data_IF_273670959399
#
_entry.id   IF_273670959399
#
_cell.length_a   1.000
_cell.length_b   1.000
_cell.length_c   1.000
_cell.angle_alpha   90.00
_cell.angle_beta   90.00
_cell.angle_gamma   90.00
#
_symmetry.space_group_name_H-M   'P 1'
#
loop_
_entity.id
_entity.type
_entity.pdbx_description
1 polymer ?
#
# COMPACT_ATOMS: atom_id res chain seq x y z
N UNK A 1 11.65 36.54 -15.24
CA UNK A 1 11.80 36.66 -14.45
C UNK A 1 10.72 36.30 -13.25
N UNK A 2 10.62 34.90 -12.69
CA UNK A 2 9.58 34.10 -11.86
C UNK A 2 9.98 34.95 -10.03
N UNK A 3 8.89 34.94 -9.57
CA UNK A 3 9.05 34.01 -8.06
C UNK A 3 7.90 33.04 -8.47
N UNK A 4 8.33 31.84 -7.98
CA UNK A 4 7.01 31.10 -7.40
C UNK A 4 6.90 31.07 -6.26
N UNK A 5 5.57 31.09 -5.62
CA UNK A 5 5.35 30.58 -3.86
C UNK A 5 4.25 29.90 -4.05
N UNK A 6 4.78 28.91 -2.98
CA UNK A 6 3.33 27.47 -2.50
C UNK A 6 2.31 27.92 -2.06
N UNK A 7 0.86 27.70 -3.22
CA UNK A 7 0.08 27.67 -2.07
C UNK A 7 -0.33 26.38 -1.46
N UNK A 8 0.61 26.29 0.15
CA UNK A 8 0.41 25.27 0.84
C UNK A 8 -1.45 24.81 1.53
N UNK A 9 -2.21 24.35 0.74
CA UNK A 9 -3.82 24.10 1.22
C UNK A 9 -3.68 23.52 2.75
N UNK A 10 -4.13 24.17 3.85
CA UNK A 10 -4.62 23.80 5.26
C UNK A 10 -6.41 22.85 5.35
N UNK A 11 -6.38 21.56 4.63
CA UNK A 11 -7.34 21.20 4.73
C UNK A 11 -7.35 19.57 5.03
N UNK A 12 -6.68 19.13 6.14
CA UNK A 12 -6.74 18.07 6.52
C UNK A 12 -7.01 17.33 7.65
N UNK A 13 -7.88 17.76 8.39
CA UNK A 13 -8.83 17.18 9.76
C UNK A 13 -10.12 16.37 9.38
N UNK A 14 -10.23 15.84 8.08
CA UNK A 14 -11.50 15.57 8.26
C UNK A 14 -11.25 13.85 7.64
N UNK A 15 -9.90 13.66 7.14
CA UNK A 15 -9.56 12.69 6.25
C UNK A 15 -9.00 11.35 6.92
N UNK A 16 -8.75 11.83 8.43
CA UNK A 16 -7.44 10.43 9.18
C UNK A 16 -8.37 9.09 9.21
N UNK A 17 -9.85 9.53 9.49
CA UNK A 17 -10.42 8.18 9.46
C UNK A 17 -10.70 7.26 8.31
N UNK A 18 -10.94 8.33 7.29
CA UNK A 18 -11.00 7.77 5.78
C UNK A 18 -9.55 7.02 5.20
N UNK A 19 -8.76 7.81 5.37
CA UNK A 19 -7.15 7.15 5.08
C UNK A 19 -6.60 6.15 5.59
N UNK A 20 -7.24 6.15 7.42
CA UNK A 20 -7.19 4.60 8.31
C UNK A 20 -7.85 3.52 7.72
N UNK A 21 -9.18 3.69 7.42
CA UNK A 21 -9.62 2.87 6.52
C UNK A 21 -9.34 2.09 5.20
N UNK A 22 -8.82 2.95 4.23
CA UNK A 22 -7.95 2.60 3.16
C UNK A 22 -7.18 2.00 3.98
N UNK A 23 -6.39 2.37 4.56
CA UNK A 23 -4.66 1.43 4.83
C UNK A 23 -5.15 0.37 5.60
N UNK A 24 -6.44 -0.24 6.37
CA UNK A 24 -6.71 -1.18 6.90
C UNK A 24 -7.08 -2.06 5.28
N UNK A 25 -7.79 -1.75 4.32
CA UNK A 25 -8.06 -2.22 3.66
C UNK A 25 -6.86 -2.90 2.33
N UNK A 26 -5.96 -1.99 2.06
CA UNK A 26 -4.34 -2.27 1.74
C UNK A 26 -4.16 -3.17 2.93
N UNK A 27 -3.53 -2.91 3.55
CA UNK A 27 -3.61 -3.97 4.21
C UNK A 27 -3.91 -5.73 4.44
N UNK A 28 -5.60 -5.73 4.15
CA UNK A 28 -5.81 -6.86 3.58
C UNK A 28 -5.84 -7.52 2.54
N UNK A 29 -5.70 -6.73 1.30
CA UNK A 29 -5.14 -7.13 0.23
C UNK A 29 -3.85 -7.38 0.31
N UNK A 30 -2.84 -6.94 0.89
CA UNK A 30 -0.96 -7.09 0.82
C UNK A 30 -1.31 -8.48 1.54
N UNK A 31 -1.90 -8.79 2.87
CA UNK A 31 -2.22 -9.92 3.06
C UNK A 31 -2.22 -11.52 2.45
N UNK A 32 -3.52 -10.93 1.60
CA UNK A 32 -3.88 -12.28 0.75
C UNK A 32 -2.97 -12.31 -0.21
N UNK A 33 -2.60 -11.03 -0.43
CA UNK A 33 -1.52 -10.94 -2.07
C UNK A 33 -0.01 -11.84 -1.23
N UNK A 34 0.25 -11.93 -0.21
CA UNK A 34 1.32 -12.52 0.48
C UNK A 34 0.99 -14.48 0.75
N UNK A 35 -0.30 -14.29 0.91
CA UNK A 35 -0.78 -15.73 0.89
C UNK A 35 -0.59 -16.67 0.01
N UNK A 36 -1.32 -15.46 -0.97
CA UNK A 36 -1.09 -16.60 -3.10
C UNK A 36 0.05 -16.50 -3.05
N UNK A 37 1.19 -15.76 -2.76
CA UNK A 37 2.55 -16.12 -3.11
C UNK A 37 3.14 -17.56 -2.88
N UNK A 38 2.78 -17.02 -1.61
CA UNK A 38 3.04 -18.78 -0.99
C UNK A 38 2.64 -19.63 -0.96
N UNK A 39 1.42 -19.60 -2.01
CA UNK A 39 0.36 -20.88 -2.16
C UNK A 39 -0.15 -21.16 -3.76
N UNK A 40 0.83 -20.11 -4.54
CA UNK A 40 0.16 -20.17 -5.87
C UNK A 40 1.41 -19.33 -6.50
N UNK A 41 2.36 -18.94 -5.97
CA UNK A 41 3.37 -18.37 -6.47
C UNK A 41 3.12 -16.41 -6.58
N UNK A 42 4.36 -16.11 -7.39
CA UNK A 42 4.61 -14.55 -7.16
C UNK A 42 3.83 -13.58 -7.96
N UNK A 43 3.71 -14.79 -9.32
CA UNK A 43 2.93 -14.06 -10.45
C UNK A 43 1.40 -13.69 -9.91
N UNK A 44 1.51 -14.72 -9.92
CA UNK A 44 -0.53 -14.99 -9.13
C UNK A 44 -0.92 -13.58 -8.35
N UNK A 45 0.11 -13.43 -7.17
CA UNK A 45 0.39 -12.74 -6.23
C UNK A 45 0.10 -11.06 -6.73
N UNK A 46 1.32 -10.49 -7.73
CA UNK A 46 1.34 -9.59 -8.44
C UNK A 46 0.27 -9.54 -9.24
N UNK A 47 -0.76 -10.29 -9.99
CA UNK A 47 -1.67 -10.01 -10.45
C UNK A 47 -3.23 -9.86 -9.64
N UNK A 48 -3.26 -10.22 -8.72
CA UNK A 48 -4.13 -9.98 -7.54
C UNK A 48 -3.41 -8.51 -6.88
N UNK A 49 -2.46 -8.51 -6.59
CA UNK A 49 -2.32 -7.10 -6.24
C UNK A 49 -2.71 -5.90 -7.13
N UNK A 50 -2.18 -5.98 -8.29
CA UNK A 50 -2.83 -5.20 -9.15
C UNK A 50 -4.01 -4.86 -9.56
N UNK A 51 -5.03 -6.00 -9.39
CA UNK A 51 -6.16 -5.58 -9.96
C UNK A 51 -7.06 -5.19 -8.81
N UNK A 52 -6.26 -4.93 -7.58
CA UNK A 52 -6.46 -3.83 -6.11
C UNK A 52 -5.71 -2.61 -6.04
N UNK A 53 -5.50 -2.01 -7.33
CA UNK A 53 -4.85 -0.80 -7.03
C UNK A 53 -4.06 -0.43 -6.17
N UNK A 54 -2.74 -1.91 -5.96
CA UNK A 54 -1.84 -1.95 -4.96
C UNK A 54 -0.58 -0.80 -5.93
N UNK A 55 -0.29 -0.23 -5.22
CA UNK A 55 0.89 0.53 -6.14
C UNK A 55 2.21 -0.50 -6.54
N UNK A 56 2.64 -0.22 -7.14
CA UNK A 56 3.59 -1.39 -7.88
C UNK A 56 5.10 -1.25 -6.95
N UNK A 57 5.17 0.03 -6.50
CA UNK A 57 6.27 0.03 -5.35
C UNK A 57 5.78 -0.56 -4.38
N UNK A 58 4.56 -0.75 -3.75
CA UNK A 58 4.39 -1.53 -2.68
C UNK A 58 4.58 -3.00 -2.83
N UNK A 59 3.73 -3.52 -3.88
CA UNK A 59 3.77 -4.74 -4.80
C UNK A 59 5.40 -5.21 -4.34
N UNK A 60 5.96 -4.92 -4.58
CA UNK A 60 7.80 -4.67 -4.83
C UNK A 60 8.16 -5.62 -3.05
N UNK A 61 7.59 -4.36 -2.22
CA UNK A 61 8.35 -4.68 -1.09
C UNK A 61 7.44 -5.31 -0.53
N UNK A 62 6.40 -5.77 -0.90
CA UNK A 62 5.70 -6.52 0.28
C UNK A 62 5.84 -8.18 -0.55
N UNK A 63 6.34 -8.48 -1.85
CA UNK A 63 6.57 -9.88 -2.23
C UNK A 63 8.08 -9.55 -2.29
N UNK A 64 8.96 -8.83 -2.03
CA UNK A 64 10.17 -9.16 -1.89
C UNK A 64 10.83 -9.43 -0.31
N UNK A 65 9.89 -8.76 0.32
CA UNK A 65 10.38 -8.96 1.94
C UNK A 65 8.51 -9.44 2.70
N UNK A 66 8.13 -10.47 2.46
CA UNK A 66 6.76 -11.10 2.97
C UNK A 66 6.90 -11.18 4.83
N UNK A 67 8.31 -11.08 5.57
CA UNK A 67 8.32 -11.51 6.92
C UNK A 67 8.63 -10.50 7.35
N UNK A 68 8.54 -8.71 6.79
CA UNK A 68 9.18 -7.46 7.38
C UNK A 68 7.44 -6.97 8.03
N UNK A 69 6.86 -7.26 7.95
CA UNK A 69 5.56 -6.86 8.49
C UNK A 69 4.94 -7.29 9.48
N UNK A 70 5.83 -5.99 10.69
CA UNK A 70 5.34 -5.80 12.83
C UNK A 70 6.77 -7.07 12.71
N UNK A 71 8.06 -6.88 13.37
CA UNK A 71 8.18 -7.18 14.21
C UNK A 71 7.67 -5.94 15.10
N UNK A 72 6.28 -5.96 15.62
CA UNK A 72 6.04 -5.35 16.85
C UNK A 72 6.52 -5.74 18.02
N UNK A 73 8.33 -5.54 18.50
CA UNK A 73 8.64 -5.54 19.55
C UNK A 73 8.18 -4.34 20.84
#
# INVERSE_FOLDING_TARGET
>A
MVPSNLSIAPAATTDLAAQRRSEDIIAAYIDTGIRLQSSHGTTCALEYLQSHDVAPSVIQRVLSRPGKRRNSA
#
